data_IF_695189312637
#
_entry.id   IF_695189312637
#
_cell.length_a   1.000
_cell.length_b   1.000
_cell.length_c   1.000
_cell.angle_alpha   90.00
_cell.angle_beta   90.00
_cell.angle_gamma   90.00
#
_symmetry.space_group_name_H-M   'P 1'
#
loop_
_entity.id
_entity.type
_entity.pdbx_description
1 polymer ?
#
# COMPACT_ATOMS: atom_id res chain seq x y z
N UNK A 1 -4.02 34.16 10.43
CA UNK A 1 -4.78 32.88 9.73
C UNK A 1 -4.17 31.51 9.29
N UNK A 2 -5.01 30.57 9.83
CA UNK A 2 -3.91 29.37 9.64
C UNK A 2 -4.62 28.27 8.75
N UNK A 3 -4.12 27.27 8.05
CA UNK A 3 -4.65 26.49 7.61
C UNK A 3 -4.82 25.19 8.27
N UNK A 4 -6.36 24.88 7.85
CA UNK A 4 -6.22 23.02 8.81
C UNK A 4 -6.10 22.70 7.86
N UNK A 5 -5.33 21.59 8.57
CA UNK A 5 -4.35 20.51 8.05
C UNK A 5 -5.59 19.45 8.70
N UNK A 6 -5.64 18.65 7.86
CA UNK A 6 -6.33 17.48 7.94
C UNK A 6 -5.38 16.29 8.40
N UNK A 7 -5.85 15.62 9.47
CA UNK A 7 -5.41 14.24 9.87
C UNK A 7 -5.31 13.16 8.95
N UNK A 8 -4.53 12.50 8.99
CA UNK A 8 -4.63 10.79 8.10
C UNK A 8 -6.10 10.43 8.73
N UNK A 9 -6.66 9.92 10.01
CA UNK A 9 -7.66 9.39 10.87
C UNK A 9 -8.70 10.46 10.00
N UNK A 10 -8.78 11.60 9.80
CA UNK A 10 -10.20 13.01 9.24
C UNK A 10 -10.26 12.18 7.59
N UNK A 11 -9.23 11.94 6.90
CA UNK A 11 -9.14 11.65 5.43
C UNK A 11 -9.90 10.00 5.42
N UNK A 12 -9.61 9.23 6.58
CA UNK A 12 -9.70 8.05 6.29
C UNK A 12 -11.23 7.85 6.48
N UNK A 13 -11.88 8.54 7.80
CA UNK A 13 -13.13 8.27 7.97
C UNK A 13 -14.26 9.19 6.69
N UNK A 14 -13.92 9.37 5.84
CA UNK A 14 -14.64 9.98 4.55
C UNK A 14 -14.36 8.90 3.93
N UNK A 15 -13.57 7.81 3.70
CA UNK A 15 -13.61 6.94 3.09
C UNK A 15 -14.26 5.31 3.50
N UNK A 16 -15.32 5.03 2.93
CA UNK A 16 -15.88 4.23 3.38
C UNK A 16 -15.81 2.60 2.68
N UNK A 17 -14.20 2.18 2.67
CA UNK A 17 -13.89 1.07 1.80
C UNK A 17 -12.63 0.11 3.21
N UNK A 18 -12.90 -0.89 3.14
CA UNK A 18 -11.62 -1.91 3.56
C UNK A 18 -10.63 -1.77 3.33
N UNK A 19 -9.52 -1.73 3.94
CA UNK A 19 -7.91 -2.08 3.31
C UNK A 19 -8.30 -3.52 2.39
N UNK A 20 -7.79 -3.66 1.29
CA UNK A 20 -7.70 -4.34 0.30
C UNK A 20 -6.17 -5.30 0.27
N UNK A 21 -6.03 -6.38 0.76
CA UNK A 21 -5.19 -6.83 0.27
C UNK A 21 -4.78 -8.23 0.30
N UNK A 22 -3.17 -8.62 0.27
CA UNK A 22 -3.14 -10.01 -0.23
C UNK A 22 -1.78 -10.76 0.96
N UNK A 23 -2.23 -12.21 0.57
CA UNK A 23 -1.10 -13.35 1.73
C UNK A 23 0.06 -12.76 0.86
N UNK A 24 1.54 -12.95 1.27
CA UNK A 24 2.52 -13.41 1.14
C UNK A 24 2.46 -14.12 -0.51
N UNK A 25 2.03 -15.52 -0.03
CA UNK A 25 2.20 -16.70 -1.00
C UNK A 25 1.24 -16.45 -2.07
N UNK A 26 0.43 -15.38 -2.44
CA UNK A 26 -0.43 -15.18 -3.45
C UNK A 26 0.47 -15.02 -4.69
N UNK A 27 -0.26 -15.77 -5.50
CA UNK A 27 0.81 -15.35 -7.08
C UNK A 27 0.67 -13.83 -7.06
N UNK A 28 1.61 -13.17 -8.03
CA UNK A 28 1.25 -11.76 -8.84
C UNK A 28 0.23 -11.63 -9.40
N UNK A 29 -0.05 -12.77 -10.02
CA UNK A 29 -1.50 -13.02 -11.16
C UNK A 29 -2.72 -12.20 -10.12
N UNK A 30 -2.47 -13.15 -8.53
CA UNK A 30 -4.05 -13.32 -8.40
C UNK A 30 -3.96 -11.52 -7.55
N UNK A 31 -2.48 -10.84 -7.22
CA UNK A 31 -2.75 -9.58 -6.91
C UNK A 31 -3.42 -8.66 -7.93
N UNK A 32 -3.21 -9.00 -9.25
CA UNK A 32 -3.16 -8.24 -10.63
C UNK A 32 -4.71 -7.72 -10.90
N UNK A 33 -5.32 -9.51 -10.37
CA UNK A 33 -6.76 -9.48 -10.47
C UNK A 33 -7.52 -8.49 -9.34
N UNK A 34 -6.72 -8.44 -8.07
CA UNK A 34 -7.83 -7.83 -6.73
C UNK A 34 -7.51 -6.64 -7.73
N UNK A 35 -6.24 -5.94 -7.43
CA UNK A 35 -6.07 -4.87 -8.38
C UNK A 35 -6.72 -4.46 -8.75
N UNK A 36 -7.51 -4.81 -10.07
CA UNK A 36 -8.37 -4.94 -11.14
C UNK A 36 -9.29 -4.16 -10.48
N UNK A 37 -9.82 -5.55 -9.70
CA UNK A 37 -11.17 -5.69 -9.09
C UNK A 37 -11.67 -4.53 -8.26
N UNK A 38 -11.18 -3.99 -7.43
CA UNK A 38 -11.04 -3.11 -6.79
C UNK A 38 -10.27 -1.04 -7.32
N UNK A 39 -9.88 -1.11 -8.58
CA UNK A 39 -9.44 -0.13 -8.90
C UNK A 39 -8.04 1.05 -8.35
N UNK A 40 -7.72 -0.03 -7.86
CA UNK A 40 -6.57 0.36 -6.71
C UNK A 40 -4.93 0.01 -7.60
N UNK A 41 -4.12 0.77 -7.29
CA UNK A 41 -2.50 0.44 -7.70
C UNK A 41 -1.95 0.11 -6.58
N UNK A 42 -2.23 -0.52 -5.26
CA UNK A 42 -1.03 -1.37 -4.70
C UNK A 42 -2.25 -2.02 -3.87
N UNK A 43 -1.40 -3.04 -3.27
CA UNK A 43 -1.86 -4.07 -2.17
C UNK A 43 -0.59 -3.93 -0.87
N UNK A 44 -1.85 -3.69 0.14
CA UNK A 44 -0.90 -4.27 1.29
C UNK A 44 -0.81 -5.79 1.53
N UNK A 45 0.29 -6.55 2.04
CA UNK A 45 0.63 -7.59 2.25
C UNK A 45 0.56 -8.17 3.52
N UNK A 46 -0.38 -8.53 3.82
CA UNK A 46 -0.25 -9.13 5.24
C UNK A 46 -0.15 -10.74 5.16
N UNK A 47 0.55 -11.48 6.81
CA UNK A 47 0.57 -12.80 6.95
C UNK A 47 -0.24 -12.57 7.96
N UNK A 48 -1.35 -13.42 8.13
CA UNK A 48 -2.61 -12.77 9.31
C UNK A 48 -2.97 -11.31 8.84
N UNK A 49 -2.35 -10.87 10.66
CA UNK A 49 -2.86 -9.23 10.08
C UNK A 49 -1.43 -8.65 10.31
N UNK A 50 -0.39 -9.38 10.25
CA UNK A 50 1.14 -8.89 10.18
C UNK A 50 1.34 -8.29 8.71
N UNK A 51 1.49 -7.03 9.25
CA UNK A 51 2.06 -6.01 7.49
C UNK A 51 3.39 -6.80 7.48
N UNK A 52 3.28 -7.17 5.83
CA UNK A 52 4.75 -7.77 5.51
C UNK A 52 5.34 -6.84 4.82
N UNK A 53 4.66 -6.23 3.82
CA UNK A 53 4.99 -5.43 2.17
C UNK A 53 4.54 -4.72 2.19
N UNK A 54 4.66 -4.09 0.26
CA UNK A 54 3.32 -3.67 -0.10
C UNK A 54 3.47 -3.80 -1.59
N UNK A 55 2.54 -4.22 -2.19
CA UNK A 55 2.62 -4.81 -3.85
C UNK A 55 2.46 -3.74 -4.41
N UNK A 56 2.98 -2.98 -5.57
CA UNK A 56 2.30 -2.08 -6.51
C UNK A 56 2.50 -2.48 -7.48
N UNK A 57 2.32 -1.35 -8.59
CA UNK A 57 1.87 -1.54 -9.88
C UNK A 57 3.40 -1.20 -10.41
N UNK A 58 4.14 -0.41 -9.87
CA UNK A 58 5.53 -0.20 -10.20
C UNK A 58 6.29 -1.17 -9.99
N UNK A 59 6.10 -2.14 -8.89
CA UNK A 59 6.72 -3.20 -8.69
C UNK A 59 6.34 -4.76 -9.01
N UNK A 60 5.15 -4.44 -10.26
CA UNK A 60 5.16 -5.44 -11.43
C UNK A 60 5.73 -4.98 -12.37
N UNK A 61 5.60 -3.63 -12.83
CA UNK A 61 6.65 -3.29 -13.87
C UNK A 61 7.58 -3.87 -13.75
N UNK A 62 8.62 -3.36 -12.92
CA UNK A 62 10.28 -3.07 -12.86
C UNK A 62 10.73 -4.95 -12.27
N UNK A 63 9.88 -5.64 -11.53
CA UNK A 63 10.15 -6.72 -10.79
C UNK A 63 9.71 -8.10 -11.71
N UNK A 64 8.74 -7.81 -12.22
CA UNK A 64 8.03 -9.18 -12.93
C UNK A 64 8.21 -9.02 -14.83
N UNK A 65 7.21 -7.82 -15.37
CA UNK A 65 7.39 -7.59 -16.05
C UNK A 65 8.74 -7.30 -17.03
N UNK A 66 9.59 -6.01 -16.75
CA UNK A 66 11.13 -6.13 -16.91
C UNK A 66 12.20 -7.48 -16.86
N UNK A 67 11.76 -7.93 -15.75
CA UNK A 67 12.66 -8.93 -15.59
C UNK A 67 11.82 -10.40 -16.40
N UNK A 68 11.19 -10.61 -17.32
CA UNK A 68 10.76 -11.68 -18.02
C UNK A 68 10.13 -12.65 -16.99
N UNK A 69 9.61 -12.63 -15.69
CA UNK A 69 9.06 -13.33 -15.02
C UNK A 69 7.79 -13.49 -15.15
N UNK A 70 7.43 -14.96 -14.78
CA UNK A 70 5.42 -14.55 -15.01
C UNK A 70 5.02 -14.67 -13.87
N UNK A 71 4.09 -13.78 -14.15
CA UNK A 71 3.13 -13.82 -13.30
C UNK A 71 2.23 -14.46 -12.13
N UNK A 72 1.80 -15.74 -12.94
CA UNK A 72 1.00 -17.02 -12.55
C UNK A 72 2.37 -17.82 -11.37
N UNK A 73 3.74 -17.86 -11.83
CA UNK A 73 4.35 -18.21 -11.05
C UNK A 73 5.38 -17.78 -10.31
N UNK A 74 5.51 -16.57 -9.88
CA UNK A 74 5.73 -15.99 -9.37
C UNK A 74 5.02 -15.26 -7.91
N UNK A 75 5.40 -15.47 -6.81
CA UNK A 75 4.74 -14.85 -5.38
C UNK A 75 5.24 -13.52 -4.90
N UNK A 76 3.88 -12.75 -4.42
CA UNK A 76 3.94 -11.60 -4.30
C UNK A 76 5.22 -11.07 -3.25
N UNK A 77 5.46 -12.24 -2.22
CA UNK A 77 6.83 -11.94 -1.25
C UNK A 77 7.90 -12.07 -1.88
N UNK A 78 8.27 -12.50 -3.10
CA UNK A 78 9.34 -12.77 -4.38
C UNK A 78 10.12 -10.89 -4.58
N UNK A 79 8.71 -10.24 -4.78
CA UNK A 79 8.76 -9.39 -5.61
C UNK A 79 8.09 -7.65 -4.96
N UNK A 80 7.74 -7.86 -3.89
CA UNK A 80 7.03 -6.55 -3.15
C UNK A 80 8.31 -6.09 -1.99
N UNK A 81 7.10 -4.98 -1.69
CA UNK A 81 8.47 -3.76 -1.41
C UNK A 81 8.20 -4.43 0.32
N UNK A 82 9.42 -4.67 0.71
CA UNK A 82 10.08 -5.24 2.52
C UNK A 82 9.79 -4.23 3.45
N UNK A 83 10.24 -3.02 2.95
CA UNK A 83 11.01 -2.02 4.02
C UNK A 83 9.31 -0.76 3.76
N UNK A 84 8.09 -1.37 4.38
CA UNK A 84 7.22 -0.45 4.47
C UNK A 84 7.11 1.01 5.20
N UNK A 85 7.03 2.01 4.63
CA UNK A 85 7.01 3.44 5.06
C UNK A 85 5.24 3.31 5.02
N UNK A 86 5.38 3.40 6.63
CA UNK A 86 4.06 3.73 7.71
C UNK A 86 3.69 4.93 8.08
N UNK A 87 2.70 5.32 8.29
CA UNK A 87 2.31 6.51 8.84
C UNK A 87 0.85 6.25 10.02
N UNK A 88 1.04 6.96 10.83
CA UNK A 88 0.12 6.83 11.92
C UNK A 88 -1.24 7.78 11.81
N UNK A 89 -2.08 7.63 12.61
CA UNK A 89 -3.59 8.25 12.04
C UNK A 89 -3.88 9.78 12.37
N UNK A 90 -3.00 10.34 13.32
CA UNK A 90 -2.62 11.45 14.04
C UNK A 90 -1.47 12.28 12.87
N UNK A 91 -0.82 11.63 12.22
CA UNK A 91 -0.14 12.37 11.42
C UNK A 91 -1.01 13.09 10.30
N UNK A 92 -0.41 14.17 10.04
CA UNK A 92 -1.23 15.13 8.84
C UNK A 92 -1.59 14.87 7.73
N UNK A 93 -1.83 15.39 6.68
CA UNK A 93 -1.56 15.23 5.08
C UNK A 93 -0.36 15.43 4.76
N UNK A 94 -0.31 16.95 5.05
CA UNK A 94 0.98 17.61 4.96
C UNK A 94 2.36 16.92 5.23
N UNK A 95 2.16 16.41 6.52
CA UNK A 95 3.45 15.09 7.02
C UNK A 95 3.28 14.01 5.81
N UNK A 96 2.36 13.48 5.53
CA UNK A 96 2.10 12.39 4.49
C UNK A 96 2.66 12.72 2.80
N UNK A 97 2.57 13.58 2.60
CA UNK A 97 2.87 14.99 1.05
C UNK A 97 4.29 14.38 1.20
N UNK A 98 4.86 15.18 2.03
CA UNK A 98 6.37 15.35 2.44
C UNK A 98 7.08 13.95 2.64
N UNK A 99 6.68 12.71 3.22
CA UNK A 99 6.89 11.63 3.02
C UNK A 99 7.21 10.99 1.57
N UNK A 100 6.08 11.08 1.28
CA UNK A 100 5.58 10.67 -0.47
C UNK A 100 7.01 11.27 -1.28
N UNK A 101 6.79 12.30 -0.94
CA UNK A 101 7.88 13.48 -1.96
C UNK A 101 9.43 12.81 -1.65
N UNK A 102 9.66 12.90 -0.47
CA UNK A 102 10.93 12.56 -0.14
C UNK A 102 11.52 10.85 -0.23
N UNK A 103 10.53 9.86 -0.54
CA UNK A 103 11.06 8.99 0.02
C UNK A 103 10.69 8.11 -1.53
N UNK A 104 9.89 9.26 -2.26
CA UNK A 104 9.51 8.51 -3.37
C UNK A 104 8.51 7.17 -3.56
N UNK A 105 7.58 7.55 -2.74
CA UNK A 105 6.64 6.69 -2.68
C UNK A 105 5.09 7.28 -2.97
N UNK A 106 3.48 6.21 -3.46
CA UNK A 106 2.65 6.80 -3.41
C UNK A 106 1.97 6.40 -3.28
N UNK A 107 2.48 5.15 -1.90
CA UNK A 107 0.99 4.87 -0.81
C UNK A 107 1.91 4.46 0.40
N UNK A 108 1.01 5.03 1.60
CA UNK A 108 1.52 4.82 2.73
C UNK A 108 0.51 4.11 3.60
N UNK A 109 0.69 2.97 4.32
CA UNK A 109 -0.50 2.43 4.99
C UNK A 109 -0.47 3.09 6.43
N UNK A 110 -1.69 3.02 6.52
CA UNK A 110 -1.53 3.24 7.95
C UNK A 110 -1.87 2.37 9.03
N UNK A 111 -0.91 2.75 9.95
CA UNK A 111 -1.03 1.34 11.15
C UNK A 111 -1.71 2.33 12.47
N UNK A 112 -2.50 1.37 13.13
CA UNK A 112 -3.11 1.85 14.23
C UNK A 112 -2.95 0.75 15.63
N UNK A 113 -1.94 1.21 16.62
CA UNK A 113 -1.18 -0.45 17.26
C UNK A 113 -1.14 -1.23 16.60
N UNK A 114 -0.25 -1.55 15.54
CA UNK A 114 0.29 -2.75 14.72
C UNK A 114 -1.01 -3.19 13.50
N UNK A 115 -2.08 -1.95 13.74
CA UNK A 115 -3.32 -2.66 12.80
C UNK A 115 -2.92 -1.87 11.73
N UNK A 116 -3.12 -2.34 10.20
CA UNK A 116 -3.44 -1.70 9.12
C UNK A 116 -5.28 -1.06 8.89
N UNK A 117 -5.26 -0.12 9.30
CA UNK A 117 -6.49 0.37 8.82
C UNK A 117 -7.11 1.57 7.72
N UNK A 118 -5.86 1.30 6.64
CA UNK A 118 -6.00 2.20 5.60
C UNK A 118 -5.02 1.89 5.05
N UNK A 119 -4.63 2.86 3.71
CA UNK A 119 -4.14 3.24 3.06
C UNK A 119 -4.06 5.14 2.49
N UNK A 120 -2.85 5.55 2.31
CA UNK A 120 -2.92 6.88 1.79
C UNK A 120 -2.28 6.85 0.55
N UNK A 121 -2.81 7.49 -0.48
CA UNK A 121 -2.42 7.26 -2.00
C UNK A 121 -2.88 8.82 -2.33
N UNK A 122 -1.57 8.66 -3.65
CA UNK A 122 -1.23 10.53 -4.30
C UNK A 122 -2.33 9.83 -5.79
#
# INVERSE_FOLDING_TARGET
MHTMTKTVQQVLKHKLHRVVSIEPDASVYEALVLMAKHDIGSLVVLDGERLTGIFSERDYARQVVLLGKSSKETHVREIMTHKVLCVRPDQTVDECMGLMTAKRVRHLPVLDHKKVIGVISI
#
